data_IF_733800216586
#
_entry.id   IF_733800216586
#
_cell.length_a   1.000
_cell.length_b   1.000
_cell.length_c   1.000
_cell.angle_alpha   90.00
_cell.angle_beta   90.00
_cell.angle_gamma   90.00
#
_symmetry.space_group_name_H-M   'P 1'
#
loop_
_entity.id
_entity.type
_entity.pdbx_description
1 polymer ?
#
# COMPACT_ATOMS: atom_id res chain seq x y z
N UNK A 1 -61.30 -26.34 -37.41
CA UNK A 1 -61.16 -26.21 -35.40
C UNK A 1 -59.85 -26.27 -35.17
N UNK A 2 -58.90 -26.91 -35.94
CA UNK A 2 -57.24 -27.04 -35.89
C UNK A 2 -56.29 -25.80 -35.84
N UNK A 3 -56.22 -24.79 -37.00
CA UNK A 3 -55.47 -23.95 -37.08
C UNK A 3 -55.61 -22.65 -36.13
N UNK A 4 -57.09 -22.27 -35.43
CA UNK A 4 -56.79 -21.54 -33.96
C UNK A 4 -56.07 -21.66 -33.18
N UNK A 5 -56.04 -23.25 -32.57
CA UNK A 5 -55.46 -23.56 -31.43
C UNK A 5 -53.23 -23.27 -31.43
N UNK A 6 -53.21 -23.78 -32.70
CA UNK A 6 -51.61 -23.50 -33.31
C UNK A 6 -51.57 -22.54 -33.10
N UNK A 7 -52.14 -21.35 -34.08
CA UNK A 7 -51.87 -20.23 -33.79
C UNK A 7 -51.66 -19.02 -32.55
N UNK A 8 -52.68 -19.73 -31.31
CA UNK A 8 -52.34 -19.24 -30.45
C UNK A 8 -51.40 -19.85 -29.30
N UNK A 9 -51.13 -21.20 -29.46
CA UNK A 9 -50.00 -21.68 -29.12
C UNK A 9 -48.44 -21.38 -29.48
N UNK A 10 -48.17 -21.08 -30.87
CA UNK A 10 -47.02 -19.99 -31.09
C UNK A 10 -47.02 -18.56 -30.74
N UNK A 11 -48.15 -17.54 -30.59
CA UNK A 11 -48.14 -16.55 -29.96
C UNK A 11 -48.02 -16.49 -28.46
N UNK A 12 -48.32 -17.88 -27.64
CA UNK A 12 -48.20 -17.35 -26.35
C UNK A 12 -46.37 -18.55 -26.07
N UNK A 13 -46.38 -19.23 -26.59
CA UNK A 13 -44.56 -19.18 -26.46
C UNK A 13 -43.82 -17.65 -26.68
N UNK A 14 -43.98 -17.21 -28.06
CA UNK A 14 -43.31 -15.80 -28.78
C UNK A 14 -43.25 -14.89 -27.34
N UNK A 15 -44.49 -14.87 -26.78
CA UNK A 15 -44.08 -13.71 -25.69
C UNK A 15 -43.51 -14.53 -24.37
N UNK A 16 -43.31 -16.00 -24.20
CA UNK A 16 -42.70 -16.25 -22.86
C UNK A 16 -41.36 -16.05 -23.32
N UNK A 17 -40.44 -16.03 -24.91
CA UNK A 17 -39.51 -15.98 -25.14
C UNK A 17 -39.07 -15.01 -24.70
N UNK A 18 -39.51 -13.53 -24.83
CA UNK A 18 -39.16 -11.62 -24.98
C UNK A 18 -39.24 -11.76 -23.55
N UNK A 19 -39.69 -12.29 -22.54
CA UNK A 19 -39.89 -12.02 -20.71
C UNK A 19 -37.72 -12.41 -20.78
N UNK A 20 -36.74 -11.92 -21.25
CA UNK A 20 -35.94 -11.54 -20.67
C UNK A 20 -35.96 -10.89 -19.22
N UNK A 21 -35.31 -11.60 -17.78
CA UNK A 21 -35.53 -11.16 -16.89
C UNK A 21 -34.77 -9.52 -16.77
N UNK A 22 -36.15 -8.79 -16.03
CA UNK A 22 -35.45 -7.95 -15.15
C UNK A 22 -34.59 -7.64 -14.48
N UNK A 23 -33.87 -8.75 -14.37
CA UNK A 23 -32.60 -9.40 -13.16
C UNK A 23 -31.32 -9.34 -13.84
N UNK A 24 -31.09 -9.06 -14.90
CA UNK A 24 -30.32 -9.20 -16.21
C UNK A 24 -29.73 -7.91 -15.92
N UNK A 25 -30.89 -6.83 -16.79
CA UNK A 25 -30.15 -5.59 -16.12
C UNK A 25 -29.68 -4.59 -15.09
N UNK A 26 -30.15 -5.12 -14.28
CA UNK A 26 -29.62 -4.17 -13.04
C UNK A 26 -28.13 -5.02 -12.77
N UNK A 27 -28.02 -6.30 -12.98
CA UNK A 27 -26.92 -7.20 -13.29
C UNK A 27 -25.95 -6.32 -14.03
N UNK A 28 -26.50 -5.94 -15.07
CA UNK A 28 -25.35 -5.25 -16.20
C UNK A 28 -24.76 -4.05 -15.75
N UNK A 29 -25.95 -3.32 -15.07
CA UNK A 29 -25.65 -1.49 -15.01
C UNK A 29 -24.67 -1.78 -13.76
N UNK A 30 -24.96 -2.48 -12.77
CA UNK A 30 -23.93 -3.16 -11.54
C UNK A 30 -22.33 -3.17 -12.40
N UNK A 31 -22.32 -4.20 -13.33
CA UNK A 31 -21.36 -4.71 -13.44
C UNK A 31 -20.75 -3.60 -14.61
N UNK A 32 -21.27 -2.79 -15.07
CA UNK A 32 -20.62 -1.48 -16.07
C UNK A 32 -20.12 -0.50 -15.15
N UNK A 33 -20.81 -0.28 -14.19
CA UNK A 33 -20.49 0.83 -13.33
C UNK A 33 -19.14 0.10 -12.42
N UNK A 34 -19.04 -0.79 -12.08
CA UNK A 34 -17.76 -1.78 -11.64
C UNK A 34 -16.50 -1.23 -12.70
N UNK A 35 -16.93 -1.51 -13.68
CA UNK A 35 -15.76 -1.73 -15.31
C UNK A 35 -15.79 -0.06 -15.46
N UNK A 36 -16.36 0.78 -15.04
CA UNK A 36 -16.40 2.24 -15.33
C UNK A 36 -15.12 2.42 -14.32
N UNK A 37 -15.45 2.04 -12.97
CA UNK A 37 -14.66 2.77 -12.21
C UNK A 37 -13.48 2.09 -12.17
N UNK A 38 -13.14 0.60 -12.58
CA UNK A 38 -11.90 -0.12 -12.69
C UNK A 38 -11.13 0.72 -13.63
N UNK A 39 -11.64 1.41 -15.02
CA UNK A 39 -10.73 1.73 -16.14
C UNK A 39 -10.43 3.34 -15.40
N UNK A 40 -11.55 4.10 -14.49
CA UNK A 40 -10.96 5.36 -14.07
C UNK A 40 -9.96 5.29 -13.39
N UNK A 41 -9.67 4.01 -12.21
CA UNK A 41 -8.60 3.62 -11.65
C UNK A 41 -7.34 3.86 -12.45
N UNK A 42 -7.29 3.07 -13.84
CA UNK A 42 -5.94 3.02 -14.84
C UNK A 42 -5.83 4.10 -15.41
N UNK A 43 -7.00 4.80 -16.34
CA UNK A 43 -6.38 5.75 -16.71
C UNK A 43 -6.37 7.03 -16.06
N UNK A 44 -7.29 7.35 -15.22
CA UNK A 44 -7.58 8.77 -14.34
C UNK A 44 -6.45 8.84 -13.11
N UNK A 45 -6.42 7.50 -13.11
CA UNK A 45 -5.29 7.15 -11.32
C UNK A 45 -4.05 7.11 -12.35
N UNK A 46 -3.89 6.80 -13.49
CA UNK A 46 -2.60 7.30 -13.90
C UNK A 46 -2.13 8.28 -14.11
N UNK A 47 -2.80 8.88 -15.08
CA UNK A 47 -3.01 10.71 -15.25
C UNK A 47 -2.48 11.25 -14.07
N UNK A 48 -3.18 10.90 -12.94
CA UNK A 48 -2.91 11.74 -11.84
C UNK A 48 -1.56 11.70 -11.09
N UNK A 49 -0.82 10.65 -11.49
CA UNK A 49 0.40 10.31 -10.51
C UNK A 49 1.19 10.96 -11.54
N UNK A 50 1.37 10.75 -12.82
CA UNK A 50 2.32 11.37 -13.78
C UNK A 50 2.06 12.92 -13.48
N UNK A 51 1.01 14.16 -13.35
CA UNK A 51 0.91 14.84 -13.16
C UNK A 51 1.82 15.30 -12.16
N UNK A 52 1.76 14.31 -11.14
CA UNK A 52 2.36 14.72 -9.76
C UNK A 52 3.94 14.75 -9.96
N UNK A 53 4.68 13.80 -10.91
CA UNK A 53 5.84 13.94 -11.51
C UNK A 53 5.85 15.09 -11.78
N UNK A 54 5.34 15.54 -12.51
CA UNK A 54 5.73 16.61 -13.25
C UNK A 54 5.79 18.12 -12.37
N UNK A 55 5.40 17.74 -11.44
CA UNK A 55 5.27 19.44 -10.69
C UNK A 55 6.47 18.84 -9.25
N UNK A 56 7.11 17.66 -9.66
CA UNK A 56 7.44 17.09 -8.24
C UNK A 56 9.24 17.74 -8.09
N UNK A 57 9.16 17.81 -6.54
CA UNK A 57 10.51 18.47 -6.31
C UNK A 57 11.84 17.56 -6.80
N UNK A 58 13.19 18.11 -6.76
CA UNK A 58 13.93 17.50 -7.17
C UNK A 58 15.01 17.36 -6.06
N UNK A 59 15.73 16.40 -5.69
CA UNK A 59 16.56 15.87 -4.96
C UNK A 59 16.68 14.69 -4.85
N UNK A 60 18.06 13.93 -4.00
CA UNK A 60 18.30 12.34 -3.74
C UNK A 60 16.99 11.99 -2.70
N UNK A 61 16.83 10.48 -2.38
CA UNK A 61 15.96 10.09 -1.56
C UNK A 61 15.59 10.64 -0.25
N UNK A 62 16.39 10.71 0.56
CA UNK A 62 16.10 12.08 1.71
C UNK A 62 15.17 12.89 1.62
N UNK A 63 15.77 13.90 0.94
CA UNK A 63 15.61 15.16 0.81
C UNK A 63 14.11 14.65 0.34
N UNK A 64 13.61 14.29 -0.60
CA UNK A 64 12.09 13.56 -0.72
C UNK A 64 11.55 13.26 0.15
N UNK A 65 11.91 12.33 1.14
CA UNK A 65 10.89 11.64 1.73
C UNK A 65 11.25 12.96 3.42
N UNK A 66 12.09 13.82 3.50
CA UNK A 66 11.79 14.61 4.25
C UNK A 66 10.69 15.68 4.16
N UNK A 67 10.74 15.61 2.71
CA UNK A 67 9.47 16.95 2.14
C UNK A 67 7.67 16.44 2.25
N UNK A 68 7.98 14.62 2.47
CA UNK A 68 6.40 14.42 2.58
C UNK A 68 5.78 14.71 4.06
N UNK A 69 6.34 15.42 4.82
CA UNK A 69 5.56 15.77 6.07
C UNK A 69 5.12 17.24 6.38
N UNK A 70 5.51 18.10 5.80
CA UNK A 70 5.20 19.30 5.42
C UNK A 70 4.61 20.02 4.10
N UNK A 71 3.61 20.57 4.42
CA UNK A 71 3.23 21.51 3.12
C UNK A 71 1.81 20.92 2.84
N UNK A 72 1.21 21.87 1.95
CA UNK A 72 -0.14 21.80 1.47
C UNK A 72 0.17 19.92 0.60
N UNK A 73 -0.99 19.44 0.83
CA UNK A 73 -1.32 17.79 0.27
C UNK A 73 -0.89 17.97 -0.86
N UNK A 74 -1.48 18.70 -1.98
CA UNK A 74 -0.40 18.55 -3.68
C UNK A 74 1.10 18.33 -3.86
N UNK A 75 1.71 19.20 -2.25
CA UNK A 75 3.56 19.28 -2.60
C UNK A 75 3.73 17.80 -2.17
N UNK A 76 2.94 17.22 -1.08
CA UNK A 76 3.47 16.30 -0.07
C UNK A 76 3.42 14.93 -1.34
N UNK A 77 2.03 15.34 -1.89
CA UNK A 77 1.67 13.96 -3.14
C UNK A 77 2.52 13.98 -4.17
N UNK A 78 3.31 14.93 -4.28
CA UNK A 78 4.13 15.03 -5.74
C UNK A 78 5.49 14.98 -5.14
N UNK A 79 6.25 15.00 -3.81
CA UNK A 79 7.32 14.49 -3.57
C UNK A 79 7.24 13.33 -2.92
N UNK A 80 5.99 12.47 -2.91
CA UNK A 80 5.94 10.81 -2.22
C UNK A 80 5.85 9.80 -3.40
N UNK A 81 5.41 10.71 -4.09
CA UNK A 81 5.05 9.99 -6.00
C UNK A 81 6.66 9.89 -6.59
N UNK A 82 7.20 11.27 -6.62
CA UNK A 82 9.19 11.18 -6.84
C UNK A 82 9.44 10.10 -6.60
N UNK A 83 9.32 10.20 -5.04
CA UNK A 83 10.27 8.82 -3.87
C UNK A 83 10.25 7.72 -4.61
N UNK A 84 8.38 7.43 -4.51
CA UNK A 84 7.98 6.27 -5.19
C UNK A 84 8.87 5.79 -6.45
N UNK A 85 8.56 6.32 -7.29
CA UNK A 85 9.45 6.47 -8.59
C UNK A 85 10.76 6.32 -8.56
N UNK A 86 11.38 6.91 -7.62
CA UNK A 86 12.93 6.86 -7.35
C UNK A 86 13.38 5.78 -7.07
N UNK A 87 12.58 5.07 -5.90
CA UNK A 87 12.76 3.81 -4.85
C UNK A 87 12.25 2.25 -5.24
N UNK A 88 11.32 1.97 -5.85
CA UNK A 88 10.45 0.89 -6.14
C UNK A 88 10.85 0.86 -7.89
N UNK A 89 11.21 -0.72 -8.14
CA UNK A 89 11.91 -0.84 -9.28
C UNK A 89 10.81 -0.71 -10.53
N UNK A 90 11.11 0.30 -11.66
CA UNK A 90 10.23 0.92 -12.49
C UNK A 90 8.95 1.84 -11.58
N UNK A 91 9.09 2.41 -10.29
CA UNK A 91 7.66 3.11 -9.86
C UNK A 91 7.02 2.29 -9.55
N UNK A 92 7.10 1.16 -9.35
CA UNK A 92 5.79 -0.43 -9.27
C UNK A 92 6.07 -0.62 -7.59
N UNK A 93 4.74 -0.09 -7.13
CA UNK A 93 5.04 -0.63 -5.66
C UNK A 93 4.81 -1.63 -5.05
N UNK A 94 4.13 -2.97 -5.94
CA UNK A 94 4.12 -4.59 -5.94
C UNK A 94 5.68 -5.21 -5.42
N UNK A 95 6.49 -4.52 -5.99
CA UNK A 95 7.95 -5.14 -6.16
C UNK A 95 8.99 -4.19 -4.78
N UNK A 96 8.16 -3.56 -3.82
CA UNK A 96 8.33 -3.45 -2.52
C UNK A 96 9.70 -4.24 -1.82
N UNK A 97 9.26 -5.66 -2.07
CA UNK A 97 11.06 -6.65 -1.56
C UNK A 97 11.66 -6.59 -2.69
N UNK A 98 12.03 -5.89 -3.53
CA UNK A 98 13.39 -5.52 -4.06
C UNK A 98 14.03 -4.64 -3.83
N UNK A 99 13.38 -3.52 -2.97
CA UNK A 99 14.34 -2.48 -2.58
C UNK A 99 15.04 -3.15 -1.05
N UNK A 100 16.53 -3.12 -0.80
CA UNK A 100 17.23 -3.30 -0.27
C UNK A 100 18.47 -2.15 0.55
N UNK A 101 18.78 -2.87 1.28
CA UNK A 101 19.95 -1.42 1.78
C UNK A 101 19.56 -0.62 3.13
N UNK A 102 20.51 0.24 3.56
CA UNK A 102 20.27 1.32 4.75
C UNK A 102 20.33 2.95 3.65
N UNK A 103 19.37 3.62 4.55
CA UNK A 103 19.48 4.76 4.38
C UNK A 103 21.04 5.06 4.49
N UNK A 104 21.56 6.09 3.20
CA UNK A 104 22.97 6.69 3.27
C UNK A 104 23.22 7.27 4.33
N UNK A 105 24.49 7.60 5.08
CA UNK A 105 24.64 8.58 6.34
C UNK A 105 23.67 8.31 7.37
N UNK A 106 22.71 7.64 7.19
CA UNK A 106 21.82 7.26 8.77
C UNK A 106 21.91 6.26 8.82
N UNK A 107 22.84 4.92 8.95
CA UNK A 107 23.02 3.59 9.26
C UNK A 107 21.63 2.62 9.44
N UNK A 108 21.21 2.71 10.36
CA UNK A 108 20.70 1.23 10.41
C UNK A 108 18.81 1.58 10.17
N UNK A 109 18.60 2.49 8.70
CA UNK A 109 17.34 3.03 8.71
C UNK A 109 16.90 2.06 7.46
N UNK A 110 16.02 1.13 7.09
CA UNK A 110 16.01 0.21 6.34
C UNK A 110 15.03 1.39 4.91
N UNK A 111 15.66 0.91 3.63
CA UNK A 111 15.00 1.61 2.75
C UNK A 111 13.88 1.35 2.24
N UNK A 112 13.59 0.08 2.90
CA UNK A 112 12.25 -0.61 2.39
C UNK A 112 10.85 0.28 3.37
N UNK A 113 11.24 0.54 4.78
CA UNK A 113 10.48 1.16 5.63
C UNK A 113 10.10 2.96 5.13
N UNK A 114 11.30 3.19 4.25
CA UNK A 114 11.79 4.65 3.85
C UNK A 114 10.80 4.55 2.38
N UNK A 115 10.41 3.88 1.61
CA UNK A 115 9.77 3.61 0.59
C UNK A 115 7.70 3.18 0.66
N UNK A 116 7.90 2.71 1.81
CA UNK A 116 6.47 2.24 2.50
C UNK A 116 5.71 3.90 3.15
N UNK A 117 6.51 4.65 3.65
CA UNK A 117 6.01 6.08 4.00
C UNK A 117 5.75 6.72 2.83
N UNK A 118 6.56 6.71 1.72
CA UNK A 118 6.39 7.25 0.68
C UNK A 118 4.79 6.77 0.43
N UNK A 119 5.08 5.35 -0.22
CA UNK A 119 3.14 4.89 -0.64
C UNK A 119 1.81 5.75 0.51
N UNK A 120 2.24 5.62 1.68
CA UNK A 120 1.29 5.79 2.81
C UNK A 120 0.78 7.39 2.51
N UNK A 121 1.96 8.28 2.33
CA UNK A 121 1.79 9.57 2.19
C UNK A 121 1.23 9.90 0.75
N UNK A 122 1.70 9.71 0.22
CA UNK A 122 1.46 9.62 -1.54
C UNK A 122 -0.61 9.16 -1.63
N UNK A 123 -1.39 8.01 -0.99
CA UNK A 123 -2.30 8.07 -0.79
C UNK A 123 -3.03 8.73 -0.10
N UNK A 124 -2.34 9.01 1.46
CA UNK A 124 -2.86 10.53 2.35
C UNK A 124 -3.38 11.56 1.16
N UNK A 125 -2.24 11.85 0.86
CA UNK A 125 -2.03 13.63 0.19
C UNK A 125 -3.06 13.45 -0.85
N UNK A 126 -2.81 12.22 -1.99
CA UNK A 126 -3.43 12.69 -3.02
C UNK A 126 -5.33 12.77 -3.04
N UNK A 127 -5.38 11.76 -1.77
CA UNK A 127 -7.15 11.60 -1.88
C UNK A 127 -7.63 12.92 -1.34
N UNK A 128 -6.83 14.09 -0.67
CA UNK A 128 -6.90 15.01 -0.45
C UNK A 128 -6.98 16.31 -1.72
N UNK A 129 -6.70 16.19 -2.93
CA UNK A 129 -6.80 17.30 -3.86
C UNK A 129 -7.65 16.94 -4.78
N UNK A 130 -8.58 17.31 -5.83
CA UNK A 130 -9.60 16.74 -6.32
C UNK A 130 -9.15 15.63 -7.34
N UNK A 131 -9.60 15.15 -7.53
CA UNK A 131 -9.86 13.52 -8.13
C UNK A 131 -8.80 12.87 -7.78
N UNK A 132 -7.94 13.35 -7.16
CA UNK A 132 -6.54 12.37 -6.82
C UNK A 132 -6.94 10.93 -5.65
N UNK A 133 -8.09 10.68 -5.31
CA UNK A 133 -8.68 10.32 -4.85
C UNK A 133 -8.97 8.74 -6.08
N UNK A 134 -8.36 9.03 -7.39
CA UNK A 134 -8.44 8.07 -8.37
C UNK A 134 -6.76 7.08 -8.19
N UNK A 135 -5.97 8.55 -8.14
CA UNK A 135 -4.45 8.52 -7.97
C UNK A 135 -4.19 7.64 -6.84
N UNK A 136 -5.09 8.00 -5.53
CA UNK A 136 -4.68 6.75 -4.54
C UNK A 136 -4.68 5.44 -4.66
N UNK A 137 -6.01 4.98 -5.39
CA UNK A 137 -6.93 3.90 -5.73
C UNK A 137 -5.78 2.99 -7.07
N UNK A 138 -5.21 4.09 -7.72
CA UNK A 138 -4.40 3.43 -8.49
C UNK A 138 -2.40 3.00 -8.13
N UNK A 139 -2.31 3.68 -7.07
CA UNK A 139 -1.02 3.16 -6.08
C UNK A 139 -1.11 2.16 -5.54
N UNK A 140 -2.30 1.93 -4.92
CA UNK A 140 -3.20 0.69 -3.88
C UNK A 140 -3.24 -0.55 -4.98
N UNK A 141 -3.63 0.06 -6.07
CA UNK A 141 -4.09 -1.19 -7.20
C UNK A 141 -2.84 -2.14 -7.43
N UNK A 142 -1.69 -1.05 -7.60
CA UNK A 142 -0.32 -1.49 -7.84
C UNK A 142 0.23 -1.99 -6.57
N UNK A 143 0.17 -1.78 -5.30
CA UNK A 143 0.82 -2.34 -4.68
C UNK A 143 0.07 -3.55 -3.85
N UNK A 144 -1.28 -3.64 -4.12
CA UNK A 144 -2.11 -4.80 -3.80
C UNK A 144 -1.90 -6.03 -4.68
N UNK A 145 -1.30 -5.71 -5.44
CA UNK A 145 -0.83 -7.02 -6.52
C UNK A 145 0.55 -7.97 -5.72
N UNK A 146 0.78 -7.84 -4.84
CA UNK A 146 1.76 -8.04 -3.64
C UNK A 146 1.26 -8.48 -2.60
N UNK A 147 0.82 -9.88 -2.17
CA UNK A 147 0.38 -10.66 -1.30
C UNK A 147 1.14 -10.34 -0.19
N UNK A 148 2.39 -10.43 -0.16
CA UNK A 148 3.26 -10.32 1.06
C UNK A 148 2.94 -8.54 1.41
N UNK A 149 2.98 -7.59 0.93
CA UNK A 149 2.96 -6.34 0.85
C UNK A 149 1.62 -5.94 1.74
N UNK A 150 0.22 -6.36 1.15
CA UNK A 150 -0.98 -6.30 2.13
C UNK A 150 -0.64 -6.88 3.76
N UNK A 151 0.14 -8.26 3.43
CA UNK A 151 -0.07 -9.00 4.65
C UNK A 151 0.66 -8.33 5.49
N UNK A 152 1.91 -7.45 4.99
CA UNK A 152 3.24 -6.65 6.25
C UNK A 152 2.34 -5.58 6.38
N UNK A 153 1.46 -4.54 5.18
CA UNK A 153 1.10 -3.10 5.29
C UNK A 153 -0.03 -2.94 5.62
N UNK A 154 -0.82 -3.71 5.37
CA UNK A 154 -2.32 -3.38 5.26
C UNK A 154 -2.93 -4.35 6.76
N UNK A 155 -2.79 -5.33 6.89
CA UNK A 155 -3.59 -6.42 7.68
C UNK A 155 -2.87 -5.86 8.99
N UNK A 156 -1.74 -5.25 9.15
CA UNK A 156 -1.44 -4.14 10.58
C UNK A 156 -0.84 -2.51 9.71
N UNK A 157 -2.00 -2.35 9.90
CA UNK A 157 -1.67 -0.93 9.27
C UNK A 157 -1.25 0.57 10.01
N UNK A 158 -0.49 1.78 9.53
CA UNK A 158 -0.46 2.71 10.80
C UNK A 158 -1.18 3.04 11.73
N UNK A 159 -1.44 3.86 12.59
CA UNK A 159 -2.86 4.30 13.25
C UNK A 159 -2.84 5.77 12.40
N UNK A 160 -4.32 5.32 11.92
CA UNK A 160 -4.95 6.53 11.31
C UNK A 160 -4.84 6.25 9.65
N UNK A 161 -4.29 5.30 9.04
CA UNK A 161 -4.18 5.07 7.68
C UNK A 161 -5.63 4.01 7.67
N UNK A 162 -5.86 3.52 8.21
CA UNK A 162 -7.67 2.32 8.62
C UNK A 162 -8.55 3.54 7.43
N UNK A 163 -8.37 4.69 8.04
CA UNK A 163 -9.48 5.67 8.14
C UNK A 163 -9.41 6.16 6.27
N UNK A 164 -7.66 6.20 5.81
CA UNK A 164 -7.57 7.00 4.42
C UNK A 164 -7.54 5.61 4.03
N UNK A 165 -7.70 3.85 3.89
CA UNK A 165 -7.49 3.18 3.11
C UNK A 165 -9.06 3.01 3.18
N UNK A 166 -9.86 3.20 3.70
CA UNK A 166 -11.45 2.77 4.02
C UNK A 166 -11.59 3.81 3.32
N UNK A 167 -11.62 5.10 3.01
CA UNK A 167 -12.30 6.17 1.85
C UNK A 167 -11.63 6.11 0.78
N UNK A 168 -10.83 5.67 0.68
CA UNK A 168 -10.49 4.88 -1.38
C UNK A 168 -10.86 4.25 -1.79
N UNK A 169 -11.08 2.85 -0.60
CA UNK A 169 -12.08 1.78 -1.00
C UNK A 169 -13.11 1.98 -1.29
N UNK A 170 -14.20 2.78 -0.28
CA UNK A 170 -15.38 3.03 -0.88
C UNK A 170 -15.65 3.81 -1.66
N UNK A 171 -14.85 5.16 -2.06
CA UNK A 171 -15.38 6.14 -3.08
C UNK A 171 -14.75 5.00 -4.25
N UNK A 172 -13.52 4.31 -4.73
CA UNK A 172 -13.33 4.09 -5.66
C UNK A 172 -13.48 2.82 -6.11
N UNK A 173 -14.27 1.76 -5.04
CA UNK A 173 -14.64 1.00 -5.16
C UNK A 173 -13.18 -0.47 -5.79
N UNK A 174 -12.06 -0.08 -5.05
CA UNK A 174 -11.36 -0.94 -5.48
C UNK A 174 -10.84 -2.22 -4.85
N UNK A 175 -11.04 -2.90 -5.88
CA UNK A 175 -10.88 -4.14 -5.69
C UNK A 175 -10.26 -5.20 -5.02
N UNK A 176 -9.88 -6.37 -4.47
CA UNK A 176 -9.48 -6.99 -3.68
C UNK A 176 -9.53 -7.25 -2.01
N UNK A 177 -8.98 -8.29 -1.44
CA UNK A 177 -9.34 -8.17 -0.23
C UNK A 177 -8.01 -6.84 0.31
N UNK A 178 -8.88 -5.89 1.31
CA UNK A 178 -8.31 -4.83 1.99
C UNK A 178 -8.83 -4.36 3.23
N UNK A 179 -8.60 -5.88 3.93
CA UNK A 179 -9.27 -6.06 5.26
C UNK A 179 -7.82 -5.54 6.19
N UNK A 180 -8.36 -4.76 7.49
CA UNK A 180 -7.65 -4.52 8.20
C UNK A 180 -7.59 -5.25 9.55
N UNK A 181 -6.62 -6.03 10.32
CA UNK A 181 -6.89 -7.00 10.72
C UNK A 181 -6.33 -5.89 12.55
N UNK A 182 -5.51 -5.40 12.53
CA UNK A 182 -5.45 -4.30 13.50
C UNK A 182 -5.10 -3.13 12.89
N UNK A 183 -4.73 -2.12 13.88
CA UNK A 183 -3.94 -1.13 14.00
C UNK A 183 -2.61 -1.27 14.38
N UNK A 184 -1.80 -0.66 13.68
CA UNK A 184 -0.03 -1.05 14.82
C UNK A 184 1.04 -0.11 14.07
N UNK A 185 1.44 0.96 15.09
CA UNK A 185 2.89 1.54 14.54
C UNK A 185 1.80 2.69 14.20
N UNK A 186 2.56 3.96 13.71
CA UNK A 186 2.58 5.46 13.31
C UNK A 186 3.65 5.28 12.10
N UNK A 187 3.31 6.53 11.47
CA UNK A 187 3.87 7.49 10.78
C UNK A 187 4.21 8.32 10.85
N UNK A 188 5.93 8.39 10.98
CA UNK A 188 6.66 7.54 9.65
C UNK A 188 6.85 6.39 10.16
N UNK A 189 6.95 5.20 9.11
CA UNK A 189 7.01 3.69 9.83
C UNK A 189 8.58 3.69 9.76
N UNK A 190 9.95 4.56 8.67
CA UNK A 190 11.10 4.84 8.98
C UNK A 190 11.47 4.80 10.42
N UNK A 191 12.00 4.05 10.86
CA UNK A 191 11.93 3.88 12.62
C UNK A 191 13.49 4.53 13.08
N UNK A 192 13.95 4.54 13.87
CA UNK A 192 14.97 5.21 14.73
C UNK A 192 15.73 4.03 14.92
N UNK A 193 16.85 4.24 15.36
CA UNK A 193 17.82 3.09 15.58
C UNK A 193 18.43 3.58 16.97
N UNK A 194 17.97 2.17 18.29
CA UNK A 194 17.98 2.12 19.16
C UNK A 194 19.19 1.62 19.49
N UNK A 195 19.69 1.32 19.30
CA UNK A 195 21.39 0.27 19.90
C UNK A 195 20.64 -1.39 19.45
N UNK A 196 21.00 -2.24 20.74
CA UNK A 196 21.32 -3.55 20.42
C UNK A 196 19.67 -3.90 21.34
N UNK A 197 19.25 -5.42 20.60
CA UNK A 197 18.32 -6.13 21.55
C UNK A 197 18.54 -7.75 21.23
N UNK A 198 18.90 -8.87 22.48
CA UNK A 198 18.44 -10.03 22.87
C UNK A 198 17.21 -10.05 21.54
N UNK A 199 17.51 -11.65 21.05
CA UNK A 199 16.51 -12.04 20.50
C UNK A 199 14.94 -12.48 21.30
N UNK A 200 15.25 -13.15 22.30
CA UNK A 200 14.73 -13.52 23.34
C UNK A 200 13.22 -11.77 23.20
N UNK A 201 13.79 -11.10 23.61
CA UNK A 201 13.46 -9.62 23.81
C UNK A 201 12.73 -9.28 22.04
N UNK A 202 13.48 -9.41 21.53
CA UNK A 202 12.81 -9.20 19.98
C UNK A 202 11.43 -10.06 19.77
N UNK A 203 11.61 -11.15 20.06
CA UNK A 203 10.33 -12.22 19.90
C UNK A 203 9.19 -12.22 20.98
N UNK A 204 9.42 -12.12 22.63
CA UNK A 204 8.58 -11.62 23.23
C UNK A 204 7.92 -10.45 22.91
N UNK A 205 8.77 -9.33 22.08
CA UNK A 205 7.69 -8.28 21.79
C UNK A 205 7.34 -8.21 20.36
N UNK A 206 7.40 -9.25 19.63
CA UNK A 206 6.74 -9.73 18.19
C UNK A 206 7.25 -8.55 17.53
N UNK A 207 8.89 -8.36 17.12
CA UNK A 207 9.12 -7.86 16.67
C UNK A 207 9.39 -7.97 15.21
N UNK A 208 9.29 -7.28 14.37
CA UNK A 208 9.80 -7.76 12.69
C UNK A 208 11.54 -7.74 12.62
N UNK A 209 11.88 -9.32 12.39
CA UNK A 209 13.10 -9.54 11.67
C UNK A 209 13.24 -8.61 10.59
N UNK A 210 14.88 -7.60 10.40
CA UNK A 210 15.56 -7.62 9.44
C UNK A 210 16.87 -8.74 8.95
N UNK A 211 17.10 -8.28 7.38
CA UNK A 211 18.36 -8.92 7.27
C UNK A 211 19.41 -8.35 7.68
N UNK A 212 20.41 -8.36 7.20
CA UNK A 212 21.93 -7.94 7.48
C UNK A 212 22.21 -6.34 6.24
N UNK A 213 20.79 -6.91 5.16
CA UNK A 213 20.92 -5.42 4.43
C UNK A 213 19.08 -4.63 4.48
N UNK A 214 18.99 -4.57 5.86
CA UNK A 214 17.61 -3.96 5.86
C UNK A 214 16.43 -4.56 5.11
N UNK A 215 16.03 -5.72 4.34
CA UNK A 215 14.81 -6.50 4.17
C UNK A 215 14.22 -7.18 4.65
N UNK A 216 12.62 -7.08 5.26
CA UNK A 216 12.20 -7.96 5.82
C UNK A 216 12.10 -9.04 5.59
N UNK A 217 12.64 -10.00 6.90
CA UNK A 217 13.24 -11.44 6.97
C UNK A 217 12.36 -12.19 8.35
N UNK A 218 12.28 -13.22 8.11
CA UNK A 218 11.99 -14.59 9.14
C UNK A 218 12.96 -14.11 10.38
N UNK A 219 13.93 -14.29 10.53
CA UNK A 219 15.05 -13.69 11.20
C UNK A 219 15.90 -12.78 10.41
N UNK A 220 16.91 -12.29 11.33
CA UNK A 220 17.84 -11.70 10.79
C UNK A 220 18.85 -10.88 12.22
N UNK A 221 19.39 -9.90 11.69
CA UNK A 221 20.59 -9.11 12.43
C UNK A 221 20.00 -7.93 12.89
N UNK A 222 19.18 -7.64 12.59
CA UNK A 222 18.11 -6.76 12.75
C UNK A 222 16.62 -6.68 13.12
N UNK A 223 16.42 -5.87 14.36
CA UNK A 223 15.09 -5.73 14.53
C UNK A 223 13.53 -4.83 14.36
N UNK A 224 12.72 -4.89 14.09
CA UNK A 224 12.10 -3.09 14.04
C UNK A 224 10.89 -3.71 15.00
N UNK A 225 10.98 -3.14 16.13
CA UNK A 225 9.38 -2.39 16.83
C UNK A 225 8.79 -1.14 16.20
N UNK A 226 8.09 -2.13 15.44
CA UNK A 226 6.42 -1.71 14.92
C UNK A 226 6.16 -0.52 16.24
N UNK A 227 5.74 -0.86 17.15
CA UNK A 227 4.88 -0.20 17.78
C UNK A 227 5.46 0.86 18.86
N UNK A 228 7.00 1.05 18.74
CA UNK A 228 7.53 1.95 19.12
C UNK A 228 8.75 2.81 18.01
N UNK A 229 8.75 2.23 16.82
CA UNK A 229 9.46 3.18 15.65
C UNK A 229 10.60 3.27 16.30
N UNK A 230 11.29 1.65 16.68
CA UNK A 230 12.39 1.96 16.74
C UNK A 230 12.95 0.53 15.67
N UNK A 231 14.87 0.17 15.48
CA UNK A 231 15.16 -0.30 14.75
C UNK A 231 16.35 -1.17 15.60
N UNK A 232 16.23 -1.97 16.01
CA UNK A 232 17.65 -2.52 16.97
C UNK A 232 18.49 -3.85 16.19
N UNK A 233 20.03 -3.78 16.49
CA UNK A 233 20.77 -4.77 15.92
C UNK A 233 20.51 -6.06 17.31
N UNK A 234 20.42 -7.27 16.68
CA UNK A 234 20.14 -8.24 17.30
C UNK A 234 20.96 -8.76 18.07
N UNK A 235 21.58 -9.08 18.91
CA UNK A 235 22.60 -9.80 19.58
C UNK A 235 22.40 -11.33 19.71
N UNK A 236 23.19 -12.04 19.23
CA UNK A 236 23.16 -13.66 19.87
C UNK A 236 23.08 -14.08 21.05
N UNK A 237 22.33 -14.82 21.28
CA UNK A 237 22.73 -15.09 23.19
C UNK A 237 23.84 -15.84 22.48
N UNK A 238 24.91 -15.45 23.75
CA UNK A 238 26.40 -16.39 24.11
C UNK A 238 27.36 -15.23 23.81
N UNK A 239 27.64 -13.65 23.62
CA UNK A 239 28.08 -12.76 23.14
C UNK A 239 28.07 -12.05 24.43
N UNK A 240 28.99 -12.82 25.78
CA UNK A 240 29.71 -11.81 26.62
C UNK A 240 30.29 -10.61 26.07
N UNK A 241 29.53 -9.51 25.89
CA UNK A 241 30.20 -8.16 26.01
C UNK A 241 31.92 -8.37 26.62
N UNK A 242 32.89 -8.58 26.27
CA UNK A 242 34.30 -7.83 26.07
C UNK A 242 34.52 -6.95 27.00
N UNK A 243 33.98 -6.33 27.96
CA UNK A 243 34.33 -5.26 28.36
C UNK A 243 36.04 -5.48 28.66
N UNK A 244 36.97 -5.33 27.45
CA UNK A 244 38.15 -4.96 28.10
C UNK A 244 37.69 -3.08 28.75
N UNK A 245 38.28 -3.36 29.84
CA UNK A 245 39.07 -2.25 30.96
C UNK A 245 40.07 -1.95 30.71
N UNK A 246 40.43 -1.05 29.58
CA UNK A 246 42.05 -0.79 28.91
C UNK A 246 42.61 -0.21 30.64
N UNK A 247 43.36 -0.67 31.13
CA UNK A 247 43.97 0.24 32.82
C UNK A 247 44.53 1.35 32.49
#
# INVERSE_FOLDING_TARGET
MKVKSILTLFLVLAISLFSMPVFAASDWDTFTAEMEKRSKIKDTGAAIVTDMLDIAPQGNEMELWNKLWDGEPRWRAAAAVALINKMFPQGDPSRWEEISGFVPKRGVQPRQLMAMDALFVAVDSLRQIPDGVWGSAYLLYLFGKSGRGKVMFIEEIPEGMDQVLNDVVSVTGLQGDWSIKRTRGKLPILPFYRGYVTRDTADSRNMQYLDGYGSIASNGRYAWDRDRGYVYEVMEDGYERDFWFNP
#
